data_IF_127180024571
#
_entry.id   IF_127180024571
#
_cell.length_a   1.000
_cell.length_b   1.000
_cell.length_c   1.000
_cell.angle_alpha   90.00
_cell.angle_beta   90.00
_cell.angle_gamma   90.00
#
_symmetry.space_group_name_H-M   'P 1'
#
loop_
_entity.id
_entity.type
_entity.pdbx_description
1 polymer ?
#
# COMPACT_ATOMS: atom_id res chain seq x y z
N UNK A 1 11.51 -6.76 9.79
CA UNK A 1 10.50 -5.44 9.18
C UNK A 1 10.54 -4.35 9.53
N UNK A 2 10.31 -3.71 8.58
CA UNK A 2 9.60 -2.25 8.93
C UNK A 2 8.54 -2.12 8.49
N UNK A 3 7.64 -1.39 9.08
CA UNK A 3 6.16 -0.99 8.96
C UNK A 3 6.16 0.81 10.05
N UNK A 4 5.86 1.25 8.18
CA UNK A 4 5.13 2.66 8.61
C UNK A 4 3.61 3.18 8.33
N UNK A 5 2.83 3.23 9.25
CA UNK A 5 1.45 2.91 9.18
C UNK A 5 1.37 3.87 10.50
N UNK A 6 0.76 5.02 9.92
CA UNK A 6 0.47 6.24 10.73
C UNK A 6 -0.80 6.10 11.19
N UNK A 7 -0.48 6.09 11.93
CA UNK A 7 -1.94 6.50 12.85
C UNK A 7 -3.55 6.64 12.30
N UNK A 8 -4.36 6.22 11.93
CA UNK A 8 -5.81 6.61 11.33
C UNK A 8 -6.78 5.67 11.52
N UNK A 9 -8.00 6.10 11.70
CA UNK A 9 -9.25 5.13 12.48
C UNK A 9 -9.92 4.77 10.91
N UNK A 10 -9.62 5.28 9.96
CA UNK A 10 -10.18 4.94 8.63
C UNK A 10 -9.25 3.96 7.65
N UNK A 11 -7.99 3.83 8.11
CA UNK A 11 -6.83 2.66 7.42
C UNK A 11 -6.73 1.82 8.56
N UNK A 12 -7.38 1.54 9.81
CA UNK A 12 -7.15 0.41 11.10
C UNK A 12 -7.11 -0.70 10.53
N UNK A 13 -7.61 -1.31 9.27
CA UNK A 13 -7.13 -2.44 9.05
C UNK A 13 -6.59 -2.90 8.27
N UNK A 14 -5.38 -1.90 7.84
CA UNK A 14 -4.23 -2.62 7.45
C UNK A 14 -3.27 -3.04 8.29
N UNK A 15 -3.72 -2.57 9.72
CA UNK A 15 -2.75 -3.14 10.69
C UNK A 15 -2.67 -5.05 10.74
N UNK A 16 -4.12 -5.90 10.11
CA UNK A 16 -4.31 -6.95 9.89
C UNK A 16 -2.88 -7.65 8.91
N UNK A 17 -2.49 -7.04 8.30
CA UNK A 17 -0.93 -7.20 7.46
C UNK A 17 -0.14 -7.49 8.02
N UNK A 18 0.35 -6.97 8.78
CA UNK A 18 1.47 -7.21 10.00
C UNK A 18 1.26 -7.59 11.15
N UNK A 19 -0.14 -7.93 11.81
CA UNK A 19 -0.46 -8.21 13.46
C UNK A 19 -0.07 -9.66 13.35
N UNK A 20 0.79 -10.35 14.32
CA UNK A 20 1.29 -11.44 14.48
C UNK A 20 2.44 -11.57 13.39
N UNK A 21 3.08 -10.86 13.01
CA UNK A 21 4.90 -11.03 12.64
C UNK A 21 5.52 -10.70 13.38
N UNK A 22 6.41 -11.56 13.65
CA UNK A 22 7.45 -11.20 14.94
C UNK A 22 8.35 -9.77 14.13
N UNK A 23 9.46 -9.21 15.03
CA UNK A 23 10.26 -8.79 15.03
C UNK A 23 10.28 -7.40 14.53
N UNK A 24 8.96 -7.23 14.22
CA UNK A 24 8.23 -5.51 13.60
C UNK A 24 8.93 -4.71 14.53
N UNK A 25 9.60 -3.50 13.40
CA UNK A 25 9.93 -2.12 13.56
C UNK A 25 9.10 -1.28 13.21
N UNK A 26 8.21 -0.58 13.92
CA UNK A 26 7.08 -0.23 13.72
C UNK A 26 6.97 1.32 13.99
N UNK A 27 6.46 2.18 13.19
CA UNK A 27 6.37 3.55 13.37
C UNK A 27 4.61 3.76 12.96
N UNK A 28 4.24 4.64 13.63
CA UNK A 28 3.15 5.23 13.42
C UNK A 28 2.19 6.69 13.87
N UNK A 29 3.63 7.69 13.37
CA UNK A 29 3.18 8.89 13.55
C UNK A 29 4.83 9.47 12.79
N UNK A 30 3.92 10.50 12.21
CA UNK A 30 5.07 11.09 11.38
C UNK A 30 5.81 12.30 12.47
N UNK A 31 6.02 12.40 13.89
CA UNK A 31 6.45 12.96 14.31
C UNK A 31 8.16 11.84 14.48
N UNK A 32 7.88 10.85 13.89
CA UNK A 32 9.16 9.77 13.85
C UNK A 32 9.54 9.85 12.47
N UNK A 33 9.29 10.83 11.59
CA UNK A 33 10.06 10.89 10.21
C UNK A 33 11.44 10.69 10.38
N UNK A 34 12.45 11.35 11.22
CA UNK A 34 13.98 10.90 11.24
C UNK A 34 14.43 9.86 11.29
N UNK A 35 13.98 9.10 12.42
CA UNK A 35 14.09 7.79 13.16
C UNK A 35 13.28 6.64 11.59
N UNK A 36 12.03 6.91 11.14
CA UNK A 36 11.89 6.21 9.83
C UNK A 36 13.16 6.30 8.82
N UNK A 37 13.53 7.59 8.46
CA UNK A 37 14.29 7.79 7.53
C UNK A 37 15.82 6.52 7.92
N UNK A 38 16.27 6.74 9.03
CA UNK A 38 17.24 5.96 9.73
C UNK A 38 17.25 4.99 10.01
N UNK A 39 16.30 4.20 10.14
CA UNK A 39 15.68 2.64 10.30
C UNK A 39 15.73 2.05 8.73
N UNK A 40 15.23 3.14 7.88
CA UNK A 40 15.42 2.35 6.46
C UNK A 40 16.42 2.30 5.83
N UNK A 41 17.56 3.16 6.21
CA UNK A 41 18.71 3.80 6.29
C UNK A 41 19.52 2.31 6.53
N UNK A 42 19.55 2.11 7.69
CA UNK A 42 20.35 0.83 8.34
C UNK A 42 19.87 -0.18 7.94
N UNK A 43 18.70 -0.50 7.34
CA UNK A 43 17.98 -1.70 7.53
C UNK A 43 18.70 -2.34 6.22
N UNK A 44 18.85 -3.65 6.28
CA UNK A 44 19.41 -4.56 4.66
C UNK A 44 18.56 -4.12 3.55
N UNK A 45 19.12 -4.72 2.57
CA UNK A 45 18.00 -4.35 1.35
C UNK A 45 17.24 -4.81 0.96
N UNK A 46 17.44 -6.70 1.50
CA UNK A 46 16.16 -7.05 1.12
C UNK A 46 15.19 -7.27 2.42
N UNK A 47 15.41 -6.30 3.80
CA UNK A 47 14.68 -6.23 4.72
C UNK A 47 13.19 -6.15 4.22
N UNK A 48 11.93 -6.58 4.72
CA UNK A 48 10.82 -5.85 3.96
C UNK A 48 10.35 -4.75 4.57
N UNK A 49 9.91 -3.87 3.96
CA UNK A 49 9.40 -2.32 4.52
C UNK A 49 7.49 -2.29 3.85
N UNK A 50 7.52 -2.18 4.95
CA UNK A 50 5.45 -1.98 4.83
C UNK A 50 5.25 -0.36 4.70
N UNK A 51 4.68 0.32 3.88
CA UNK A 51 3.86 1.74 4.03
C UNK A 51 2.71 1.48 3.78
N UNK A 52 1.90 1.89 4.97
CA UNK A 52 0.63 1.49 4.79
C UNK A 52 -0.27 3.24 5.21
N UNK A 53 -1.56 3.56 4.76
CA UNK A 53 -2.17 4.24 5.17
C UNK A 53 -2.72 5.21 4.30
N UNK A 54 -2.81 6.47 4.27
CA UNK A 54 -3.13 7.51 3.15
C UNK A 54 -2.08 8.06 2.65
N UNK A 55 -2.27 8.14 1.17
CA UNK A 55 -1.14 8.94 0.68
C UNK A 55 -1.90 9.74 -0.74
N UNK A 56 -0.91 10.03 -1.23
CA UNK A 56 -0.80 10.65 -2.78
C UNK A 56 0.10 10.52 -3.95
N UNK A 57 -0.10 10.92 -5.29
CA UNK A 57 1.53 10.30 -5.85
C UNK A 57 2.74 10.86 -5.06
N UNK A 58 2.48 11.88 -4.63
CA UNK A 58 3.96 12.45 -3.87
C UNK A 58 4.61 11.40 -2.74
N UNK A 59 3.58 10.65 -1.89
CA UNK A 59 3.74 9.72 -0.61
C UNK A 59 2.70 9.50 0.15
N UNK A 60 3.41 9.15 1.27
CA UNK A 60 2.95 8.52 2.28
C UNK A 60 2.61 9.68 3.42
N UNK A 61 0.93 9.82 3.47
CA UNK A 61 0.31 10.83 4.60
C UNK A 61 0.11 10.36 5.57
N UNK A 62 0.08 11.48 6.96
CA UNK A 62 -0.88 11.47 8.25
C UNK A 62 -1.97 12.10 8.12
N UNK A 63 -2.71 11.73 9.17
CA UNK A 63 -4.39 11.91 9.26
C UNK A 63 -4.14 13.66 8.77
N UNK A 64 -3.30 14.13 9.46
CA UNK A 64 -3.53 15.93 9.32
C UNK A 64 -2.87 16.26 7.72
N UNK A 65 -2.51 15.08 6.86
CA UNK A 65 -2.22 15.39 5.27
C UNK A 65 -0.81 15.68 5.44
N UNK A 66 0.15 15.51 6.36
CA UNK A 66 1.71 15.98 6.57
C UNK A 66 2.22 14.68 5.75
N UNK A 67 3.27 14.92 4.91
CA UNK A 67 4.14 13.91 4.13
C UNK A 67 4.95 13.14 5.32
N UNK A 68 4.70 11.58 5.59
CA UNK A 68 5.70 10.90 6.32
C UNK A 68 6.79 10.59 5.62
N UNK A 69 6.57 9.83 4.35
CA UNK A 69 7.60 9.49 3.71
C UNK A 69 6.76 10.41 2.06
N UNK A 70 7.82 10.59 1.58
CA UNK A 70 7.97 11.47 0.02
C UNK A 70 8.62 11.60 -0.66
N UNK A 71 8.48 12.20 -1.88
CA UNK A 71 9.59 12.58 -3.13
C UNK A 71 11.27 12.36 -2.92
N UNK A 72 11.52 13.14 -1.77
CA UNK A 72 12.44 13.49 -1.00
C UNK A 72 13.19 11.88 -0.23
N UNK A 73 12.52 11.17 -0.07
CA UNK A 73 13.05 9.91 0.54
C UNK A 73 12.77 9.14 -0.19
N UNK A 74 12.77 8.99 -1.73
CA UNK A 74 12.64 8.21 -2.70
C UNK A 74 13.93 7.18 -3.14
N UNK A 75 14.82 7.86 -2.96
CA UNK A 75 16.26 7.51 -2.90
C UNK A 75 16.33 6.22 -1.86
N UNK A 76 16.22 6.09 -0.52
CA UNK A 76 16.06 5.58 0.81
C UNK A 76 15.50 4.14 0.30
N UNK A 77 14.43 4.28 -0.57
CA UNK A 77 13.84 2.73 -0.88
C UNK A 77 14.33 2.63 -2.30
N UNK A 78 14.91 3.06 -2.68
CA UNK A 78 15.50 2.71 -4.60
C UNK A 78 16.30 1.15 -4.34
N UNK A 79 16.51 0.51 -5.17
CA UNK A 79 17.01 -1.41 -5.11
C UNK A 79 16.47 -1.94 -3.80
N UNK A 80 15.53 -1.78 -3.42
CA UNK A 80 14.65 -2.87 -2.51
C UNK A 80 13.66 -3.47 -2.88
N UNK A 81 13.86 -5.13 -3.40
CA UNK A 81 13.36 -5.60 -3.69
C UNK A 81 12.08 -6.09 -3.02
N UNK A 82 11.57 -5.99 -1.32
CA UNK A 82 10.88 -5.87 -0.91
C UNK A 82 10.09 -4.69 0.03
N UNK A 83 9.67 -4.30 -0.86
CA UNK A 83 8.54 -2.94 -0.77
C UNK A 83 7.20 -3.14 -0.93
N UNK A 84 6.65 -2.75 0.08
CA UNK A 84 4.74 -2.64 0.00
C UNK A 84 4.70 -1.66 -0.35
N UNK A 85 3.67 -0.54 -1.11
CA UNK A 85 3.03 0.73 -0.85
C UNK A 85 1.21 0.37 -0.66
N UNK A 86 1.27 0.66 0.38
CA UNK A 86 -0.49 0.07 0.48
C UNK A 86 -1.14 1.68 0.77
N UNK A 87 -1.43 2.72 -0.06
CA UNK A 87 -1.85 3.68 -0.12
C UNK A 87 -2.32 4.75 -1.59
N UNK A 88 -3.26 5.29 -1.14
CA UNK A 88 -3.98 5.71 -2.55
C UNK A 88 -3.25 6.64 -3.49
N UNK A 89 -2.72 5.94 -4.83
CA UNK A 89 -1.64 6.33 -5.82
C UNK A 89 -0.08 5.75 -5.55
N UNK A 90 -0.23 4.93 -4.61
CA UNK A 90 1.50 4.61 -3.84
C UNK A 90 1.78 3.62 -5.27
N UNK A 91 1.45 2.92 -6.28
CA UNK A 91 1.65 3.03 -7.98
C UNK A 91 2.70 3.76 -8.75
N UNK A 92 1.43 4.92 -8.46
CA UNK A 92 2.48 6.33 -9.21
C UNK A 92 3.47 6.39 -8.69
N UNK A 93 3.32 6.61 -7.10
CA UNK A 93 4.82 6.85 -6.27
C UNK A 93 5.73 6.41 -6.97
N UNK A 94 5.54 4.60 -6.71
CA UNK A 94 6.52 3.41 -7.04
C UNK A 94 6.89 3.95 -8.75
N UNK A 95 6.03 4.02 -9.58
CA UNK A 95 6.70 4.30 -11.47
C UNK A 95 7.32 5.23 -11.00
N UNK A 96 7.36 6.54 -10.47
CA UNK A 96 7.59 8.26 -10.81
C UNK A 96 9.15 7.50 -9.99
N UNK A 97 9.58 6.63 -8.98
CA UNK A 97 10.74 6.89 -9.07
C UNK A 97 11.30 5.71 -8.89
N UNK A 98 11.04 4.46 -9.45
CA UNK A 98 11.50 3.17 -10.02
C UNK A 98 11.47 2.25 -8.82
N UNK A 99 10.50 2.21 -8.04
CA UNK A 99 10.42 1.24 -7.00
C UNK A 99 9.84 -0.20 -7.28
N UNK A 100 10.52 -0.88 -6.81
CA UNK A 100 10.32 -2.40 -6.94
C UNK A 100 9.23 -2.51 -5.86
N UNK A 101 8.72 -3.62 -6.02
CA UNK A 101 7.68 -4.28 -5.08
C UNK A 101 6.54 -4.67 -5.34
N UNK A 102 5.01 -4.33 -4.28
CA UNK A 102 4.34 -4.15 -4.27
C UNK A 102 3.34 -3.20 -4.00
N UNK A 103 2.56 -2.57 -5.04
CA UNK A 103 1.86 -0.90 -4.74
C UNK A 103 0.31 -0.79 -5.00
N UNK A 104 -0.61 -0.39 -4.35
CA UNK A 104 -2.00 -0.42 -5.03
C UNK A 104 -1.88 1.33 -5.61
N UNK A 105 -2.73 1.57 -6.16
CA UNK A 105 -3.50 1.98 -7.31
C UNK A 105 -4.43 3.64 -6.08
N UNK A 106 -5.36 3.91 -6.55
CA UNK A 106 -6.70 4.25 -5.79
C UNK A 106 -7.15 2.95 -5.07
N UNK A 107 -7.74 3.23 -3.71
CA UNK A 107 -8.24 2.13 -3.16
C UNK A 107 -9.01 2.76 -2.45
N UNK A 108 -10.40 2.06 -2.62
CA UNK A 108 -11.76 2.91 -2.16
C UNK A 108 -11.59 2.28 -0.60
N UNK A 109 -11.36 2.91 0.36
CA UNK A 109 -11.27 2.31 1.44
C UNK A 109 -12.75 3.63 2.91
N UNK A 110 -13.50 4.47 1.82
CA UNK A 110 -14.23 5.50 2.50
C UNK A 110 -15.79 5.56 1.31
N UNK A 111 -16.55 5.83 1.58
CA UNK A 111 -17.50 5.96 1.41
C UNK A 111 -17.99 7.05 -0.16
N UNK A 112 -16.82 8.47 0.78
CA UNK A 112 -16.81 9.51 -0.87
C UNK A 112 -15.87 9.04 -1.61
N UNK A 113 -14.93 8.24 -1.59
CA UNK A 113 -14.12 7.72 -2.57
C UNK A 113 -14.98 6.95 -3.71
N UNK A 114 -15.39 6.15 -3.15
CA UNK A 114 -16.48 5.24 -3.64
C UNK A 114 -17.70 6.34 -4.52
N UNK A 115 -18.10 6.96 -4.09
CA UNK A 115 -19.01 7.99 -5.36
C UNK A 115 -18.30 8.86 -6.46
N UNK A 116 -17.19 9.15 -5.88
CA UNK A 116 -16.50 10.05 -6.84
C UNK A 116 -15.89 9.10 -7.91
N UNK A 117 -15.45 7.89 -7.33
CA UNK A 117 -15.37 6.96 -8.03
C UNK A 117 -16.11 6.00 -9.31
N UNK A 118 -17.74 6.46 -8.89
CA UNK A 118 -18.29 6.11 -9.64
C UNK A 118 -18.98 4.91 -9.26
N UNK A 119 -18.37 3.91 -8.16
CA UNK A 119 -18.74 2.20 -7.61
C UNK A 119 -19.78 2.42 -7.04
N UNK A 120 -21.00 1.85 -6.67
CA UNK A 120 -22.12 1.03 -6.22
C UNK A 120 -21.67 0.29 -5.21
N UNK A 121 -21.58 1.19 -3.77
CA UNK A 121 -21.25 0.63 -2.69
C UNK A 121 -22.03 0.51 -1.35
N UNK A 122 -21.96 0.13 -0.47
CA UNK A 122 -22.82 0.49 1.02
C UNK A 122 -21.13 0.97 1.37
N UNK A 123 -21.25 1.73 3.02
CA UNK A 123 -20.17 1.56 3.87
C UNK A 123 -19.76 0.48 4.42
N UNK A 124 -20.96 -0.37 4.84
CA UNK A 124 -20.33 -1.64 5.29
C UNK A 124 -19.51 -2.70 4.14
N UNK A 125 -20.12 -2.47 2.82
CA UNK A 125 -19.53 -3.77 2.01
C UNK A 125 -17.96 -3.01 1.78
N UNK A 126 -17.70 -1.84 1.65
CA UNK A 126 -16.47 -1.04 1.59
C UNK A 126 -15.59 -1.32 2.95
N UNK A 127 -15.72 -1.25 3.81
CA UNK A 127 -15.33 -1.68 5.51
C UNK A 127 -15.25 -2.88 5.35
N UNK A 128 -15.84 -3.86 4.71
CA UNK A 128 -15.65 -5.82 4.72
C UNK A 128 -14.66 -5.91 3.45
N UNK A 129 -14.67 -5.41 2.72
CA UNK A 129 -13.54 -5.54 1.57
C UNK A 129 -12.43 -4.89 1.83
N UNK A 130 -12.22 -3.62 2.44
CA UNK A 130 -10.89 -3.38 3.01
C UNK A 130 -10.27 -4.33 4.18
N UNK A 131 -11.01 -4.90 5.33
CA UNK A 131 -10.84 -5.61 6.22
C UNK A 131 -10.37 -7.23 5.92
N UNK A 132 -11.41 -7.53 4.61
CA UNK A 132 -10.72 -8.45 3.66
C UNK A 132 -9.35 -9.02 3.11
N UNK A 133 -9.18 -7.78 2.23
CA UNK A 133 -8.02 -7.59 1.69
C UNK A 133 -6.86 -7.33 2.94
N UNK A 134 -6.99 -6.52 3.82
CA UNK A 134 -5.55 -6.93 4.58
C UNK A 134 -5.82 -8.27 5.64
N UNK A 135 -6.73 -8.78 5.73
CA UNK A 135 -6.53 -10.19 6.66
C UNK A 135 -5.95 -11.10 5.64
N UNK A 136 -6.51 -11.43 4.01
CA UNK A 136 -5.69 -12.29 3.64
C UNK A 136 -4.45 -11.99 3.12
N UNK A 137 -3.64 -10.60 3.05
CA UNK A 137 -2.45 -10.42 3.04
C UNK A 137 -1.66 -10.88 3.87
N UNK A 138 -2.11 -10.84 5.33
CA UNK A 138 -1.62 -10.69 6.30
C UNK A 138 -1.29 -12.19 6.82
N UNK A 139 -2.34 -12.76 6.42
CA UNK A 139 -2.57 -14.64 6.22
C UNK A 139 -1.30 -15.01 5.83
N UNK A 140 -1.26 -14.32 3.79
CA UNK A 140 -0.34 -15.07 3.32
C UNK A 140 1.60 -14.50 3.82
N UNK A 141 1.12 -13.44 4.25
CA UNK A 141 2.88 -13.10 4.40
C UNK A 141 2.92 -14.01 5.38
N UNK A 142 2.09 -14.43 6.75
CA UNK A 142 2.27 -15.57 7.92
C UNK A 142 2.32 -16.74 7.53
N UNK A 143 1.26 -17.26 6.67
CA UNK A 143 2.23 -18.73 5.79
C UNK A 143 3.33 -18.62 5.07
N UNK A 144 4.01 -17.73 5.04
CA UNK A 144 5.64 -17.90 4.70
C UNK A 144 5.57 -17.12 2.97
N UNK A 145 4.38 -17.00 2.49
CA UNK A 145 4.77 -16.40 1.37
C UNK A 145 5.30 -15.22 1.07
N UNK A 146 6.18 -15.24 -0.20
CA UNK A 146 7.14 -14.12 -0.58
C UNK A 146 6.07 -13.45 -1.16
N UNK A 147 6.45 -11.83 -0.72
CA UNK A 147 5.53 -10.78 -1.44
C UNK A 147 5.15 -10.68 -2.80
N UNK A 148 6.17 -11.52 -3.95
CA UNK A 148 5.74 -12.10 -5.39
C UNK A 148 4.58 -12.99 -5.46
N UNK A 149 4.44 -13.56 -4.20
CA UNK A 149 3.55 -14.73 -4.36
C UNK A 149 2.23 -14.17 -4.15
N UNK A 150 2.42 -13.67 -2.70
CA UNK A 150 1.44 -12.76 -2.35
C UNK A 150 0.97 -11.83 -2.87
N UNK A 151 1.17 -11.04 -3.38
CA UNK A 151 0.84 -9.57 -4.77
C UNK A 151 -0.01 -10.51 -5.65
N UNK A 152 0.66 -12.18 -6.18
CA UNK A 152 0.28 -12.46 -7.41
C UNK A 152 -1.16 -13.12 -6.97
N UNK A 153 -1.48 -13.46 -5.42
CA UNK A 153 -2.55 -14.02 -5.16
C UNK A 153 -3.85 -13.18 -4.73
N UNK A 154 -3.06 -11.90 -4.61
CA UNK A 154 -4.42 -10.79 -4.01
C UNK A 154 -4.60 -10.71 -5.74
N UNK A 155 -4.24 -9.80 -6.69
CA UNK A 155 -4.02 -9.28 -7.83
C UNK A 155 -4.94 -10.51 -8.82
N UNK A 156 -5.09 -12.05 -8.79
CA UNK A 156 -5.70 -12.37 -9.00
C UNK A 156 -6.96 -12.57 -8.73
N UNK A 157 -7.19 -12.04 -7.24
CA UNK A 157 -9.06 -12.05 -6.77
C UNK A 157 -9.70 -11.24 -7.28
N UNK A 158 -9.21 -10.31 -8.42
CA UNK A 158 -10.20 -8.73 -8.88
C UNK A 158 -11.44 -9.53 -9.83
N UNK A 159 -11.64 -10.90 -10.21
CA UNK A 159 -12.69 -11.19 -10.80
C UNK A 159 -13.89 -12.11 -10.15
N UNK A 160 -13.85 -11.62 -8.71
CA UNK A 160 -14.64 -12.83 -7.74
C UNK A 160 -15.92 -11.98 -7.23
N UNK A 161 -16.22 -11.15 -6.85
CA UNK A 161 -17.36 -10.74 -6.01
C UNK A 161 -18.16 -9.23 -6.39
N UNK A 162 -17.23 -8.30 -6.37
CA UNK A 162 -18.35 -7.44 -6.48
C UNK A 162 -17.82 -5.97 -8.00
N UNK A 163 -17.87 -4.90 -8.20
CA UNK A 163 -17.37 -3.57 -8.90
C UNK A 163 -16.62 -3.07 -8.16
N UNK A 164 -16.61 -3.33 -6.53
CA UNK A 164 -16.00 -2.88 -5.52
C UNK A 164 -14.25 -3.05 -5.22
N UNK A 165 -14.63 -4.80 -5.05
CA UNK A 165 -13.79 -5.38 -5.26
C UNK A 165 -13.00 -5.47 -6.68
N UNK A 166 -13.82 -6.03 -7.66
CA UNK A 166 -12.84 -5.38 -8.98
C UNK A 166 -11.64 -4.02 -9.29
N UNK A 167 -12.68 -3.04 -8.80
CA UNK A 167 -12.39 -2.05 -8.92
C UNK A 167 -10.86 -1.32 -7.90
N UNK A 168 -10.95 -2.23 -6.66
CA UNK A 168 -9.56 -2.07 -5.87
C UNK A 168 -8.55 -2.87 -5.95
N UNK A 169 -9.14 -4.48 -6.60
CA UNK A 169 -8.17 -5.05 -6.78
C UNK A 169 -7.06 -5.15 -8.27
N UNK A 170 -8.26 -4.99 -9.23
CA UNK A 170 -7.38 -4.37 -10.28
C UNK A 170 -6.50 -3.28 -10.28
N UNK A 171 -6.38 -2.48 -9.37
CA UNK A 171 -5.29 -1.19 -9.29
C UNK A 171 -4.27 -2.06 -8.39
N UNK A 172 -4.11 -3.08 -8.24
CA UNK A 172 -2.39 -3.90 -7.27
C UNK A 172 -2.04 -4.02 -8.27
N UNK A 173 -0.80 -4.01 -8.37
CA UNK A 173 0.91 -3.86 -9.19
C UNK A 173 1.64 -4.27 -8.18
N UNK A 174 2.47 -5.37 -8.89
CA UNK A 174 3.60 -5.89 -8.65
C UNK A 174 5.01 -5.27 -9.53
N UNK A 175 5.62 -4.89 -9.50
CA UNK A 175 6.96 -4.50 -9.83
C UNK A 175 8.50 -5.17 -9.93
N UNK A 176 8.90 -6.41 -10.46
CA UNK A 176 9.75 -6.73 -9.83
C UNK A 176 11.16 -6.30 -10.37
N UNK A 177 11.67 -4.71 -11.31
CA UNK A 177 12.08 -4.59 -11.85
C UNK A 177 12.40 -2.99 -11.67
N UNK A 178 11.16 -2.32 -11.34
CA UNK A 178 11.20 -1.47 -11.10
C UNK A 178 11.11 -0.18 -12.40
N UNK A 179 10.64 -0.94 -13.56
CA UNK A 179 10.93 -0.12 -14.77
C UNK A 179 9.89 -0.28 -15.37
N UNK A 180 9.07 -1.15 -14.98
CA UNK A 180 8.20 -1.65 -15.75
C UNK A 180 6.94 -0.36 -16.21
N UNK A 181 6.45 -0.44 -17.03
CA UNK A 181 5.28 0.71 -17.66
C UNK A 181 4.22 0.66 -16.54
N UNK A 182 3.90 1.90 -16.09
CA UNK A 182 2.57 2.36 -15.67
C UNK A 182 1.57 1.05 -16.84
N UNK A 183 0.54 0.29 -15.82
CA UNK A 183 -0.44 -0.09 -16.40
C UNK A 183 -1.36 1.01 -17.23
N UNK A 184 -1.27 0.60 -18.47
CA UNK A 184 -2.48 2.52 -19.32
C UNK A 184 -3.17 2.44 -18.29
N UNK A 185 -3.17 3.70 -17.31
CA UNK A 185 -4.25 4.63 -17.17
C UNK A 185 -6.02 4.70 -17.89
N UNK A 186 -6.70 3.82 -17.25
CA UNK A 186 -7.55 4.37 -17.46
C UNK A 186 -7.65 6.20 -17.47
N UNK A 187 -8.18 7.00 -18.56
CA UNK A 187 -7.72 8.19 -18.72
C UNK A 187 -8.63 9.29 -17.10
N UNK A 188 -9.08 8.46 -16.15
CA UNK A 188 -9.41 9.30 -15.24
C UNK A 188 -9.07 9.06 -14.07
N UNK A 189 -7.58 8.61 -13.75
CA UNK A 189 -6.51 8.34 -12.76
C UNK A 189 -6.39 9.60 -12.40
N UNK A 190 -6.07 10.63 -13.18
CA UNK A 190 -5.26 11.76 -12.99
C UNK A 190 -6.27 13.19 -12.52
N UNK A 191 -7.00 13.23 -11.80
CA UNK A 191 -8.01 14.27 -11.52
C UNK A 191 -8.57 14.04 -9.86
#
# INVERSE_FOLDING_TARGET
>A
MIVVHPFDPSTRMLCEIYKGIENVKFFDSWKQRDEIRKAIAAAPKDEPILLLGHGCPSGLLDMRFGIVLGDSDAELLKGRPNLVGIWCYASSYAYKHGLKGFFCGMFISELPEAIVNGVEASAQEIDDDAWNFAIRFGLLLRGGSSLEEAAGVLMDSCYMVSDLTDFNYSRLTWRPEGNEPLPPASEEEYW
#
